data_IF_950828675390
#
_entry.id   IF_950828675390
#
_cell.length_a   1.000
_cell.length_b   1.000
_cell.length_c   1.000
_cell.angle_alpha   90.00
_cell.angle_beta   90.00
_cell.angle_gamma   90.00
#
_symmetry.space_group_name_H-M   'P 1'
#
loop_
_entity.id
_entity.type
_entity.pdbx_description
1 polymer ?
#
# COMPACT_ATOMS: atom_id res chain seq x y z
N UNK A 1 5.40 -8.32 -35.82
CA UNK A 1 6.08 -7.04 -35.08
C UNK A 1 7.31 -7.41 -34.84
N UNK A 2 8.34 -6.60 -35.10
CA UNK A 2 9.69 -7.08 -34.48
C UNK A 2 10.13 -7.64 -33.57
N UNK A 3 10.18 -7.84 -32.92
CA UNK A 3 11.06 -8.46 -31.20
C UNK A 3 11.29 -6.83 -30.65
N UNK A 4 10.25 -6.55 -29.75
CA UNK A 4 11.30 -5.38 -28.67
C UNK A 4 12.70 -5.35 -28.39
N UNK A 5 13.71 -4.81 -28.27
CA UNK A 5 15.04 -4.79 -27.91
C UNK A 5 14.59 -4.61 -26.47
N UNK A 6 15.99 -5.27 -25.65
CA UNK A 6 15.97 -5.39 -24.60
C UNK A 6 15.98 -4.06 -24.10
N UNK A 7 16.65 -3.17 -24.50
CA UNK A 7 16.94 -1.73 -23.50
C UNK A 7 15.42 -1.06 -23.58
N UNK A 8 14.37 -1.59 -24.28
CA UNK A 8 13.28 -0.97 -24.36
C UNK A 8 12.38 -1.29 -23.54
N UNK A 9 12.15 -2.84 -23.08
CA UNK A 9 11.61 -3.87 -22.26
C UNK A 9 12.36 -3.30 -20.67
N UNK A 10 13.66 -3.17 -20.63
CA UNK A 10 14.21 -2.92 -19.28
C UNK A 10 13.63 -1.50 -18.85
N UNK A 11 13.82 -0.35 -19.60
CA UNK A 11 13.33 0.97 -19.39
C UNK A 11 11.88 0.88 -18.95
N UNK A 12 10.78 0.36 -19.76
CA UNK A 12 9.18 -0.04 -19.65
C UNK A 12 9.54 -0.46 -18.10
N UNK A 13 10.30 -1.54 -17.69
CA UNK A 13 10.05 -2.21 -16.23
C UNK A 13 10.48 -1.07 -15.53
N UNK A 14 11.53 -0.71 -15.58
CA UNK A 14 11.92 0.47 -14.69
C UNK A 14 11.02 1.78 -14.32
N UNK A 15 10.14 2.11 -15.49
CA UNK A 15 8.89 2.89 -15.08
C UNK A 15 7.99 2.66 -14.79
N UNK A 16 7.20 1.21 -14.58
CA UNK A 16 6.63 0.40 -14.17
C UNK A 16 7.04 0.21 -12.49
N UNK A 17 8.35 0.61 -12.39
CA UNK A 17 8.47 0.45 -10.60
C UNK A 17 8.52 1.42 -9.87
N UNK A 18 8.80 2.60 -10.68
CA UNK A 18 8.45 4.09 -10.20
C UNK A 18 7.21 4.47 -10.30
N UNK A 19 6.45 3.75 -10.97
CA UNK A 19 5.36 4.55 -11.25
C UNK A 19 4.54 3.44 -10.10
N UNK A 20 4.65 2.23 -9.74
CA UNK A 20 3.86 1.75 -8.49
C UNK A 20 4.69 2.07 -7.14
N UNK A 21 5.71 2.56 -6.87
CA UNK A 21 6.53 3.33 -5.94
C UNK A 21 5.48 4.16 -5.45
N UNK A 22 4.99 5.62 -6.74
CA UNK A 22 4.61 6.79 -6.19
C UNK A 22 2.75 6.19 -6.18
N UNK A 23 2.49 5.02 -6.75
CA UNK A 23 1.18 4.96 -6.52
C UNK A 23 0.94 4.33 -5.33
N UNK A 24 1.81 3.40 -4.43
CA UNK A 24 1.43 3.32 -3.00
C UNK A 24 1.66 4.43 -2.23
N UNK A 25 2.79 5.15 -2.03
CA UNK A 25 3.03 6.59 -1.51
C UNK A 25 1.70 7.41 -1.68
N UNK A 26 0.90 6.93 -2.72
CA UNK A 26 -0.48 7.91 -2.62
C UNK A 26 -1.09 7.51 -1.77
N UNK A 27 -1.45 5.92 -2.05
CA UNK A 27 -2.05 5.04 -1.36
C UNK A 27 -2.41 5.58 0.16
N UNK A 28 -1.00 5.56 0.58
CA UNK A 28 -1.02 5.75 2.17
C UNK A 28 -1.54 7.05 2.76
N UNK A 29 -0.87 7.75 1.75
CA UNK A 29 -2.05 9.49 1.84
C UNK A 29 -3.43 9.22 1.87
N UNK A 30 -4.08 8.45 1.15
CA UNK A 30 -5.26 8.20 0.74
C UNK A 30 -6.10 7.85 1.81
N UNK A 31 -5.33 6.41 2.71
CA UNK A 31 -5.53 5.67 3.60
C UNK A 31 -5.40 6.65 4.79
N UNK A 32 -4.55 7.33 4.66
CA UNK A 32 -4.89 8.28 6.47
C UNK A 32 -5.85 9.56 5.91
N UNK A 33 -5.89 9.94 5.26
CA UNK A 33 -7.22 10.83 4.95
C UNK A 33 -8.60 10.14 5.63
N UNK A 34 -8.43 9.02 4.71
CA UNK A 34 -10.18 7.92 5.13
C UNK A 34 -9.90 7.65 6.57
N UNK A 35 -9.03 7.23 7.48
CA UNK A 35 -8.86 7.26 8.56
C UNK A 35 -9.29 8.66 9.48
N UNK A 36 -8.86 9.50 8.97
CA UNK A 36 -8.74 10.68 9.87
C UNK A 36 -10.64 11.06 9.55
N UNK A 37 -10.68 10.97 8.57
CA UNK A 37 -12.15 11.60 8.45
C UNK A 37 -13.00 10.47 8.73
N UNK A 38 -13.13 9.54 9.07
CA UNK A 38 -14.00 8.28 9.66
C UNK A 38 -14.15 8.36 11.10
N UNK A 39 -12.62 8.52 11.88
CA UNK A 39 -12.55 9.30 13.15
C UNK A 39 -13.33 10.26 13.35
N UNK A 40 -13.54 11.44 12.51
CA UNK A 40 -14.05 12.57 12.79
C UNK A 40 -15.24 12.25 12.96
N UNK A 41 -16.40 11.51 11.88
CA UNK A 41 -17.71 11.18 12.12
C UNK A 41 -18.06 10.43 12.75
N UNK A 42 -16.98 9.39 13.47
CA UNK A 42 -17.15 8.70 14.30
C UNK A 42 -17.27 8.93 15.86
N UNK A 43 -16.50 9.98 16.26
CA UNK A 43 -17.24 10.84 17.37
C UNK A 43 -18.07 11.93 17.54
N UNK A 44 -18.15 12.54 16.01
CA UNK A 44 -19.19 12.99 15.87
C UNK A 44 -21.29 12.47 15.95
N UNK A 45 -20.87 11.20 15.92
CA UNK A 45 -22.42 10.23 16.31
C UNK A 45 -21.98 10.00 17.42
N UNK A 46 -20.68 9.48 18.13
CA UNK A 46 -20.76 9.49 19.61
C UNK A 46 -21.55 10.49 20.74
N UNK A 47 -21.19 11.70 20.36
CA UNK A 47 -21.61 12.89 20.85
C UNK A 47 -23.16 13.04 20.78
N UNK A 48 -24.01 13.16 19.82
CA UNK A 48 -25.20 12.67 19.37
C UNK A 48 -25.90 11.77 20.86
N UNK A 49 -25.67 10.84 21.47
CA UNK A 49 -25.68 10.53 21.99
C UNK A 49 -27.43 9.34 21.96
N UNK A 50 -27.36 9.44 20.76
CA UNK A 50 -29.00 8.69 20.49
C UNK A 50 -28.85 7.20 19.98
N UNK A 51 -29.81 6.01 19.90
CA UNK A 51 -29.27 4.60 19.54
C UNK A 51 -29.16 4.34 18.21
N UNK A 52 -29.63 5.46 17.52
CA UNK A 52 -29.39 5.45 16.17
C UNK A 52 -28.14 5.64 15.61
N UNK A 53 -27.67 6.87 16.32
CA UNK A 53 -26.07 7.71 16.46
C UNK A 53 -25.52 6.41 16.66
N UNK A 54 -25.42 5.70 17.66
CA UNK A 54 -24.50 4.24 18.14
C UNK A 54 -24.78 3.00 17.25
N UNK A 55 -25.38 3.04 16.35
CA UNK A 55 -25.84 1.86 15.64
C UNK A 55 -24.79 2.62 14.46
N UNK A 56 -24.48 3.71 13.99
CA UNK A 56 -24.01 4.21 12.96
C UNK A 56 -22.62 4.47 13.42
N UNK A 57 -22.39 4.89 14.72
CA UNK A 57 -20.85 4.65 14.89
C UNK A 57 -20.38 3.29 14.64
N UNK A 58 -21.31 2.44 15.34
CA UNK A 58 -20.70 0.55 14.97
C UNK A 58 -20.42 0.56 13.47
N UNK A 59 -21.02 0.89 12.04
CA UNK A 59 -20.96 0.86 11.17
C UNK A 59 -19.75 1.70 10.67
N UNK A 60 -19.11 2.72 11.18
CA UNK A 60 -18.36 3.55 11.11
C UNK A 60 -16.89 2.76 10.73
N UNK A 61 -16.76 2.43 12.70
CA UNK A 61 -15.80 1.02 12.85
C UNK A 61 -15.64 -0.20 11.91
N UNK A 62 -16.62 -0.59 11.62
CA UNK A 62 -16.55 -1.53 10.55
C UNK A 62 -15.97 -1.12 9.15
N UNK A 63 -16.52 -0.01 9.04
CA UNK A 63 -16.09 0.26 7.52
C UNK A 63 -14.67 0.51 7.42
N UNK A 64 -14.02 1.43 9.01
CA UNK A 64 -12.79 1.66 9.33
C UNK A 64 -11.83 0.26 9.11
N UNK A 65 -12.40 -0.32 10.05
CA UNK A 65 -11.76 -1.75 9.63
C UNK A 65 -11.29 -2.68 8.22
N UNK A 66 -12.49 -2.46 7.77
CA UNK A 66 -12.63 -3.20 6.47
C UNK A 66 -11.20 -2.33 5.04
N UNK A 67 -11.58 -0.55 5.17
CA UNK A 67 -10.63 0.34 4.79
C UNK A 67 -9.03 -0.22 5.08
N UNK A 68 -8.84 -0.47 6.32
CA UNK A 68 -7.31 -0.85 6.60
C UNK A 68 -6.84 -1.87 6.27
N UNK A 69 -7.72 -3.33 6.05
CA UNK A 69 -7.81 -4.26 5.66
C UNK A 69 -7.35 -4.47 4.20
N UNK A 70 -8.38 -4.00 3.21
CA UNK A 70 -8.48 -3.66 2.24
C UNK A 70 -6.44 -2.53 1.60
N UNK A 71 -6.26 -1.49 2.36
CA UNK A 71 -5.16 -1.38 2.07
C UNK A 71 -3.95 -2.25 2.52
N UNK A 72 -3.95 -3.05 3.64
CA UNK A 72 -2.58 -3.93 3.87
C UNK A 72 -2.46 -5.00 2.85
N UNK A 73 -4.02 -5.56 2.12
CA UNK A 73 -3.96 -6.40 1.04
C UNK A 73 -3.23 -5.44 -0.78
N UNK A 74 -3.80 -4.30 -0.73
CA UNK A 74 -3.28 -3.70 -1.46
C UNK A 74 -1.58 -3.74 -1.71
N UNK A 75 -1.15 -2.87 -0.47
CA UNK A 75 0.76 -3.11 0.03
C UNK A 75 1.02 -4.09 -0.19
N UNK A 76 0.59 -5.30 0.58
CA UNK A 76 1.09 -6.55 0.36
C UNK A 76 1.11 -7.46 -1.34
N UNK A 77 0.58 -7.23 -2.44
CA UNK A 77 -0.04 -7.22 -3.46
C UNK A 77 0.74 -6.44 -4.39
N UNK A 78 1.30 -5.07 -4.15
CA UNK A 78 1.95 -4.25 -4.28
C UNK A 78 3.55 -4.25 -4.06
N UNK A 79 3.93 -5.17 -3.14
CA UNK A 79 5.06 -5.33 -2.64
C UNK A 79 5.82 -6.64 -3.40
N UNK A 80 4.78 -7.42 -4.17
CA UNK A 80 5.05 -8.81 -4.41
C UNK A 80 4.67 -8.32 -5.92
N UNK A 81 4.42 -7.27 -6.62
CA UNK A 81 4.32 -7.05 -8.09
C UNK A 81 5.90 -5.86 -8.06
N UNK A 82 6.27 -5.24 -7.26
CA UNK A 82 7.67 -4.73 -6.79
C UNK A 82 8.42 -5.28 -7.62
N UNK A 83 8.57 -6.67 -6.63
CA UNK A 83 9.70 -7.45 -6.51
C UNK A 83 9.61 -8.14 -8.21
N UNK A 84 8.11 -8.53 -8.53
CA UNK A 84 8.68 -9.49 -9.65
C UNK A 84 8.75 -8.79 -10.81
N UNK A 85 8.48 -7.48 -10.62
CA UNK A 85 9.05 -6.22 -11.63
C UNK A 85 10.99 -6.23 -11.47
N UNK A 86 11.16 -6.11 -10.17
CA UNK A 86 12.89 -6.31 -9.82
C UNK A 86 13.57 -7.04 -10.47
N UNK A 87 13.09 -8.18 -10.04
CA UNK A 87 13.85 -9.94 -10.40
C UNK A 87 13.39 -9.89 -12.05
N UNK A 88 12.78 -9.55 -13.12
CA UNK A 88 12.67 -9.50 -13.98
C UNK A 88 13.81 -8.55 -15.02
N UNK A 89 13.75 -7.32 -14.32
CA UNK A 89 14.35 -5.83 -15.02
C UNK A 89 15.80 -6.44 -14.44
N UNK A 90 16.25 -7.33 -13.61
CA UNK A 90 17.77 -7.83 -12.88
C UNK A 90 17.90 -9.08 -13.76
N UNK A 91 17.21 -9.89 -14.32
CA UNK A 91 16.78 -10.75 -15.39
C UNK A 91 17.72 -10.38 -16.63
N UNK A 92 16.81 -8.77 -17.00
CA UNK A 92 17.54 -8.25 -18.61
C UNK A 92 18.91 -7.92 -18.01
N UNK A 93 19.02 -6.78 -17.34
CA UNK A 93 20.35 -6.19 -16.94
C UNK A 93 21.38 -7.14 -17.05
N UNK A 94 21.06 -8.25 -16.87
CA UNK A 94 22.78 -9.41 -16.10
C UNK A 94 23.24 -8.91 -14.65
N UNK A 95 23.99 -9.70 -14.27
CA UNK A 95 24.92 -10.03 -13.07
C UNK A 95 25.21 -8.91 -12.54
N UNK A 96 26.05 -7.91 -13.93
CA UNK A 96 26.94 -7.46 -13.58
C UNK A 96 26.16 -5.53 -13.93
N UNK A 97 25.27 -5.48 -13.83
CA UNK A 97 24.65 -4.59 -14.41
C UNK A 97 24.47 -3.33 -13.09
N UNK A 98 24.67 -2.08 -13.46
CA UNK A 98 25.05 -1.41 -12.77
C UNK A 98 23.78 -0.56 -11.72
N UNK A 99 22.73 -1.17 -11.67
CA UNK A 99 21.26 -0.52 -11.20
C UNK A 99 21.23 -1.42 -10.34
N UNK A 100 21.33 -2.96 -10.63
CA UNK A 100 21.42 -3.77 -9.42
C UNK A 100 22.43 -4.30 -8.92
N UNK A 101 23.53 -4.08 -8.72
CA UNK A 101 25.19 -4.28 -8.36
C UNK A 101 24.90 -3.93 -7.35
N UNK A 102 25.00 -5.28 -6.20
CA UNK A 102 24.86 -5.34 -4.81
C UNK A 102 23.86 -5.05 -4.18
N UNK A 103 22.13 -4.50 -4.76
CA UNK A 103 21.09 -4.32 -4.06
C UNK A 103 20.61 -5.63 -4.22
N UNK A 104 19.99 -6.10 -2.97
CA UNK A 104 18.75 -7.32 -3.10
C UNK A 104 17.45 -6.57 -2.73
N UNK A 105 16.69 -6.55 -4.15
CA UNK A 105 15.38 -6.16 -3.81
C UNK A 105 14.68 -6.93 -3.04
N UNK A 106 13.79 -6.80 -1.87
CA UNK A 106 12.92 -8.05 -0.79
C UNK A 106 11.83 -7.57 -1.17
N UNK A 107 11.09 -8.89 -1.10
CA UNK A 107 9.27 -8.76 -1.18
C UNK A 107 8.95 -8.12 0.26
N UNK A 108 9.42 -8.16 1.12
CA UNK A 108 9.18 -7.21 2.35
C UNK A 108 10.34 -6.18 2.93
N UNK A 109 10.29 -5.32 1.85
CA UNK A 109 11.31 -3.92 1.84
C UNK A 109 10.97 -3.49 3.00
N UNK A 110 12.01 -2.49 3.47
CA UNK A 110 11.94 -1.72 4.68
C UNK A 110 10.43 -0.61 4.52
N UNK A 111 10.25 -0.27 3.26
CA UNK A 111 9.29 0.30 3.16
C UNK A 111 7.81 0.25 3.48
N UNK A 112 7.79 -1.60 2.67
CA UNK A 112 6.48 -2.40 3.16
C UNK A 112 6.26 -2.59 4.38
N UNK A 113 7.81 -3.10 4.96
CA UNK A 113 6.99 -3.41 6.64
C UNK A 113 6.70 -2.19 7.31
N UNK A 114 7.41 -0.80 7.45
CA UNK A 114 6.54 -0.04 7.79
C UNK A 114 5.13 0.81 7.53
N UNK A 115 5.28 0.29 6.57
CA UNK A 115 3.53 0.21 5.95
C UNK A 115 2.45 -0.61 6.55
N UNK A 116 2.89 -2.02 7.03
CA UNK A 116 2.42 -2.78 7.14
C UNK A 116 1.82 -2.57 8.74
N UNK A 117 3.35 -1.88 9.56
CA UNK A 117 3.10 -1.72 10.84
C UNK A 117 2.31 -0.62 11.05
N UNK A 118 2.28 0.17 9.96
CA UNK A 118 1.20 1.48 10.65
C UNK A 118 -0.50 1.10 9.99
N UNK A 119 -0.59 0.15 9.14
CA UNK A 119 -1.98 -0.79 9.20
C UNK A 119 -2.51 -1.09 10.21
N UNK A 120 -1.42 -2.17 10.70
CA UNK A 120 -1.73 -2.91 11.93
C UNK A 120 -1.86 -2.08 13.23
N UNK A 121 -1.26 -0.95 13.67
CA UNK A 121 -1.66 0.10 14.62
C UNK A 121 -2.84 0.78 14.12
N UNK A 122 -3.13 1.31 13.21
CA UNK A 122 -4.72 1.74 12.54
C UNK A 122 -5.74 0.90 12.96
N UNK A 123 -5.46 -0.54 12.41
CA UNK A 123 -6.33 -1.59 12.75
C UNK A 123 -6.70 -1.49 14.38
N UNK A 124 -5.73 -1.98 15.18
CA UNK A 124 -5.71 -1.76 16.51
C UNK A 124 -6.87 -0.67 17.22
N UNK A 125 -6.33 0.48 16.23
CA UNK A 125 -7.61 2.12 17.27
C UNK A 125 -8.86 1.26 16.64
N UNK A 126 -8.97 1.17 15.42
CA UNK A 126 -10.33 0.60 15.22
C UNK A 126 -11.11 -0.45 16.06
N UNK A 127 -10.06 -1.47 16.56
CA UNK A 127 -10.63 -2.84 16.91
C UNK A 127 -11.22 -1.95 18.56
N UNK A 128 -10.30 -1.16 19.37
CA UNK A 128 -10.57 -0.67 20.19
C UNK A 128 -11.71 0.73 20.61
N UNK A 129 -11.77 1.70 19.47
CA UNK A 129 -13.01 2.20 19.35
C UNK A 129 -14.57 1.45 19.57
#
# INVERSE_FOLDING_TARGET
MPPISIDVQFTELMNQLRHLGAIRFVMMGVCAAFTIGLLTAHYSLLDECNMQAIERAFHTRMIGIIIIVLFAIFELSASWQYKQFADRAKALEGENGAVFKDRKVRLFGLVTLISLIVYALLLVVWWFL
#
